data_IF_949736815729
#
_entry.id   IF_949736815729
#
_cell.length_a   1.000
_cell.length_b   1.000
_cell.length_c   1.000
_cell.angle_alpha   90.00
_cell.angle_beta   90.00
_cell.angle_gamma   90.00
#
_symmetry.space_group_name_H-M   'P 1'
#
loop_
_entity.id
_entity.type
_entity.pdbx_description
1 polymer ?
#
# COMPACT_ATOMS: atom_id res chain seq x y z
N UNK A 1 35.65 33.97 0.89
CA UNK A 1 34.81 33.77 -0.18
C UNK A 1 33.15 34.03 1.05
N UNK A 2 32.52 34.70 0.93
CA UNK A 2 31.36 35.84 1.31
C UNK A 2 30.31 34.66 1.96
N UNK A 3 30.20 34.00 3.29
CA UNK A 3 28.96 33.45 3.92
C UNK A 3 28.01 34.12 4.22
N UNK A 4 27.61 35.14 3.94
CA UNK A 4 26.16 36.28 4.50
C UNK A 4 25.39 35.74 4.05
N UNK A 5 24.88 34.51 3.06
CA UNK A 5 24.14 34.34 3.49
C UNK A 5 23.66 32.61 4.11
N UNK A 6 24.36 32.23 4.78
CA UNK A 6 24.02 30.83 6.01
C UNK A 6 22.87 31.00 6.17
N UNK A 7 22.20 30.63 5.64
CA UNK A 7 20.19 30.17 6.25
C UNK A 7 20.92 29.66 8.00
N UNK A 8 20.54 30.06 8.80
CA UNK A 8 20.84 29.19 9.63
C UNK A 8 19.98 28.04 10.34
N UNK A 9 19.62 27.00 9.85
CA UNK A 9 19.02 25.72 9.57
C UNK A 9 18.16 25.53 10.97
N UNK A 10 16.80 26.01 10.20
CA UNK A 10 15.78 25.94 10.40
C UNK A 10 14.86 24.55 10.74
N UNK A 11 14.33 24.64 11.44
CA UNK A 11 13.77 22.72 11.45
C UNK A 11 12.87 22.97 10.30
N UNK A 12 13.05 21.49 9.83
CA UNK A 12 12.37 21.14 8.14
C UNK A 12 11.17 19.94 8.41
N UNK A 13 10.00 20.91 8.04
CA UNK A 13 8.61 20.47 8.25
C UNK A 13 8.76 19.66 7.23
N UNK A 14 7.74 18.19 7.42
CA UNK A 14 6.59 18.08 6.19
C UNK A 14 5.44 18.44 6.43
N UNK A 15 5.24 19.14 5.05
CA UNK A 15 4.02 19.50 5.31
C UNK A 15 2.91 18.71 4.07
N UNK A 16 1.86 18.46 4.75
CA UNK A 16 0.89 16.88 4.11
C UNK A 16 -0.27 18.60 3.32
N UNK A 17 -0.74 18.42 2.44
CA UNK A 17 -2.11 19.35 1.83
C UNK A 17 -3.23 18.80 2.15
N UNK A 18 -4.17 19.69 2.52
CA UNK A 18 -5.69 19.44 2.73
C UNK A 18 -6.19 18.18 1.59
N UNK A 19 -5.79 18.92 0.26
CA UNK A 19 -6.32 17.95 -0.60
C UNK A 19 -5.76 16.82 -1.35
N UNK A 20 -4.78 16.26 -0.75
CA UNK A 20 -4.13 15.29 -0.61
C UNK A 20 -4.13 14.54 0.53
N UNK A 21 -4.33 14.41 1.69
CA UNK A 21 -4.87 14.00 2.53
C UNK A 21 -6.45 13.56 2.42
N UNK A 22 -7.55 14.12 2.06
CA UNK A 22 -8.64 14.06 1.54
C UNK A 22 -9.01 12.88 0.77
N UNK A 23 -7.79 13.10 -0.17
CA UNK A 23 -8.22 12.71 -1.53
C UNK A 23 -8.61 10.89 -1.30
N UNK A 24 -9.56 10.01 -2.15
CA UNK A 24 -9.46 8.69 -1.81
C UNK A 24 -8.66 7.96 -2.29
N UNK A 25 -7.23 8.03 -3.45
CA UNK A 25 -5.87 7.83 -3.18
C UNK A 25 -5.30 7.51 -2.33
N UNK A 26 -5.46 8.99 -1.39
CA UNK A 26 -4.81 8.70 0.16
C UNK A 26 -5.23 7.78 0.88
N UNK A 27 -6.32 7.67 0.88
CA UNK A 27 -7.05 6.93 2.10
C UNK A 27 -6.62 5.31 1.81
N UNK A 28 -6.50 4.77 0.23
CA UNK A 28 -6.43 3.70 -0.17
C UNK A 28 -4.67 3.45 -0.01
N UNK A 29 -3.91 4.52 0.52
CA UNK A 29 -2.42 3.81 0.49
C UNK A 29 -2.66 2.96 1.73
N UNK A 30 -1.77 2.31 2.01
CA UNK A 30 -1.11 1.67 2.73
C UNK A 30 -0.16 2.04 3.50
N UNK A 31 0.43 1.54 4.71
CA UNK A 31 1.23 2.33 5.28
C UNK A 31 2.95 2.48 5.07
N UNK A 32 3.24 1.31 4.22
CA UNK A 32 4.41 1.63 3.64
C UNK A 32 4.82 2.73 2.57
N UNK A 33 3.15 2.74 1.77
CA UNK A 33 3.31 3.53 0.78
C UNK A 33 2.94 5.09 1.07
N UNK A 34 2.30 4.98 2.47
CA UNK A 34 2.22 6.68 3.27
C UNK A 34 3.82 6.92 3.39
N UNK A 35 4.28 5.98 4.15
CA UNK A 35 5.82 6.01 4.42
C UNK A 35 6.65 6.63 3.44
N UNK A 36 6.57 6.33 1.95
CA UNK A 36 7.27 6.12 0.78
C UNK A 36 6.46 7.21 0.42
N UNK A 37 5.68 7.77 0.39
CA UNK A 37 5.23 9.19 -0.62
C UNK A 37 6.40 10.33 0.41
N UNK A 38 5.81 9.99 2.29
CA UNK A 38 6.28 10.83 2.89
C UNK A 38 8.36 10.98 3.03
N UNK A 39 8.95 9.88 2.46
CA UNK A 39 9.97 9.71 2.06
C UNK A 39 10.79 10.97 0.95
N UNK A 40 9.44 10.57 -0.14
CA UNK A 40 9.92 11.31 -1.49
C UNK A 40 9.65 12.83 -0.83
N UNK A 41 8.87 13.34 -0.14
CA UNK A 41 8.07 14.50 0.17
C UNK A 41 9.48 15.47 0.96
N UNK A 42 9.70 14.20 1.52
CA UNK A 42 11.00 15.08 2.77
C UNK A 42 12.62 15.18 1.68
N UNK A 43 12.65 14.54 0.67
CA UNK A 43 13.81 14.88 -0.23
C UNK A 43 13.64 16.09 -0.91
N UNK A 44 12.30 16.11 -1.28
CA UNK A 44 12.22 17.39 -2.11
C UNK A 44 12.73 18.80 -1.44
N UNK A 45 13.52 19.33 -1.82
CA UNK A 45 14.23 21.00 -1.62
C UNK A 45 13.27 22.25 -2.43
N UNK A 46 12.34 21.64 -3.01
CA UNK A 46 11.68 23.04 -4.20
C UNK A 46 12.27 23.39 -5.16
N UNK A 47 13.30 22.41 -5.71
CA UNK A 47 13.86 23.17 -6.64
C UNK A 47 14.45 21.15 -7.37
N UNK A 48 14.31 20.51 -7.04
CA UNK A 48 14.71 19.20 -7.58
C UNK A 48 13.58 18.15 -7.62
N UNK A 49 12.45 18.82 -7.75
CA UNK A 49 11.35 17.80 -8.46
C UNK A 49 11.61 17.03 -9.67
N UNK A 50 11.68 16.05 -9.91
CA UNK A 50 12.13 15.34 -11.29
C UNK A 50 13.29 14.75 -11.04
N UNK A 51 13.95 15.19 -10.19
CA UNK A 51 15.55 14.47 -10.15
C UNK A 51 15.29 13.74 -8.53
N UNK A 52 14.30 13.54 -7.43
CA UNK A 52 14.34 13.28 -6.30
C UNK A 52 14.95 11.61 -6.25
N UNK A 53 15.70 11.27 -6.22
CA UNK A 53 16.37 9.86 -6.18
C UNK A 53 15.83 9.56 -4.75
N UNK A 54 15.03 7.94 -5.21
CA UNK A 54 14.80 7.03 -4.11
C UNK A 54 14.73 5.65 -5.01
N UNK A 55 15.73 4.82 -4.06
CA UNK A 55 15.72 3.60 -5.23
C UNK A 55 15.02 2.56 -3.91
N UNK A 56 14.55 1.01 -3.88
CA UNK A 56 13.89 0.31 -3.57
C UNK A 56 14.80 -0.05 -2.30
N UNK A 57 16.01 -0.45 -2.26
CA UNK A 57 16.49 -0.83 -1.16
C UNK A 57 16.87 -0.18 -0.11
N UNK A 58 17.31 1.26 -0.88
CA UNK A 58 17.14 2.73 0.35
C UNK A 58 15.97 2.65 1.24
N UNK A 59 15.08 2.52 0.50
CA UNK A 59 13.10 2.66 1.13
C UNK A 59 13.46 1.52 1.68
N UNK A 60 13.74 0.37 1.32
CA UNK A 60 13.03 -0.88 2.35
C UNK A 60 13.85 -0.62 3.53
N UNK A 61 15.34 -0.07 3.81
CA UNK A 61 15.78 0.14 4.48
C UNK A 61 14.80 1.35 5.73
N UNK A 62 14.68 2.10 4.72
CA UNK A 62 13.90 3.38 5.64
C UNK A 62 12.66 3.00 6.42
N UNK A 63 11.44 1.79 5.62
CA UNK A 63 10.69 1.13 5.92
C UNK A 63 11.02 0.15 6.96
N UNK A 64 12.05 0.16 7.70
CA UNK A 64 12.38 -1.20 8.23
C UNK A 64 11.82 -2.85 7.46
N UNK A 65 11.90 -3.28 6.54
CA UNK A 65 11.15 -3.65 5.61
C UNK A 65 11.95 -5.07 4.95
N UNK A 66 11.75 -6.11 5.75
CA UNK A 66 12.66 -7.76 5.35
C UNK A 66 13.13 -8.05 3.62
N UNK A 67 12.33 -7.21 2.80
CA UNK A 67 12.41 -7.25 1.76
C UNK A 67 12.08 -6.05 0.78
N UNK A 68 13.58 -6.12 -0.53
CA UNK A 68 12.89 -4.53 -1.51
C UNK A 68 11.43 -4.87 -2.01
N UNK A 69 11.04 -5.94 -2.24
CA UNK A 69 10.03 -6.18 -3.07
C UNK A 69 8.71 -5.19 -1.82
N UNK A 70 8.34 -5.27 -0.53
CA UNK A 70 7.45 -3.92 -0.35
C UNK A 70 7.92 -2.91 -0.72
N UNK A 71 9.45 -2.36 -0.90
CA UNK A 71 9.60 -1.04 -0.65
C UNK A 71 9.20 -0.79 -2.38
N UNK A 72 9.44 -1.45 -3.33
CA UNK A 72 9.07 -1.79 -5.18
C UNK A 72 7.04 -1.67 -5.27
N UNK A 73 6.95 -2.49 -4.55
CA UNK A 73 4.95 -2.66 -4.28
C UNK A 73 4.85 -0.91 -4.39
N UNK A 74 5.36 -0.43 -2.74
CA UNK A 74 4.95 0.64 -2.46
C UNK A 74 5.14 2.07 -2.89
N UNK A 75 6.32 1.85 -4.31
CA UNK A 75 6.61 3.08 -4.71
C UNK A 75 5.80 3.08 -6.48
N UNK A 76 4.98 1.52 -6.56
CA UNK A 76 4.38 1.03 -7.83
C UNK A 76 3.24 1.89 -7.59
N UNK A 77 2.63 1.21 -6.19
CA UNK A 77 1.10 1.68 -5.72
C UNK A 77 0.93 3.07 -5.98
N UNK A 78 2.16 3.99 -5.26
CA UNK A 78 2.27 5.52 -5.28
C UNK A 78 1.87 6.02 -7.08
N UNK A 79 2.98 5.51 -7.35
CA UNK A 79 2.87 5.77 -9.15
C UNK A 79 1.43 5.13 -9.92
N UNK A 80 0.76 3.95 -9.23
CA UNK A 80 -0.27 3.99 -9.94
C UNK A 80 -1.65 4.72 -9.36
N UNK A 81 -1.87 5.15 -8.45
CA UNK A 81 -2.06 6.06 -7.47
C UNK A 81 -2.04 7.62 -7.87
N UNK A 82 -1.33 7.91 -8.47
CA UNK A 82 -0.65 9.13 -9.31
C UNK A 82 -0.60 10.43 -8.03
N UNK A 83 0.33 9.81 -7.17
CA UNK A 83 1.23 10.57 -6.15
C UNK A 83 2.67 10.92 -6.92
N UNK A 84 2.96 9.96 -7.91
CA UNK A 84 4.55 10.10 -8.32
C UNK A 84 4.54 9.48 -9.63
N UNK A 85 5.62 10.00 -10.39
CA UNK A 85 5.56 9.81 -11.52
C UNK A 85 7.40 9.27 -11.52
N UNK A 86 8.06 7.98 -12.36
CA UNK A 86 9.14 8.16 -12.68
C UNK A 86 9.43 9.02 -13.76
N UNK A 87 10.39 9.76 -13.25
CA UNK A 87 11.08 10.87 -14.07
C UNK A 87 12.52 10.21 -14.87
N UNK A 88 13.44 9.41 -14.36
CA UNK A 88 14.30 8.23 -15.25
C UNK A 88 14.31 7.41 -14.34
N UNK A 89 14.40 5.56 -14.99
CA UNK A 89 14.34 4.79 -14.74
C UNK A 89 15.76 4.81 -14.15
N UNK A 90 16.37 3.38 -13.24
CA UNK A 90 17.50 2.97 -13.07
C UNK A 90 18.14 2.14 -14.05
N UNK A 91 19.16 2.19 -14.15
CA UNK A 91 19.91 1.56 -15.56
C UNK A 91 21.36 0.78 -14.45
N UNK A 92 21.13 -0.50 -14.67
CA UNK A 92 22.13 -1.04 -14.47
C UNK A 92 23.64 -1.72 -15.48
N UNK A 93 23.58 -0.68 -16.48
CA UNK A 93 24.81 -0.88 -17.57
C UNK A 93 25.22 0.92 -17.38
N UNK A 94 24.43 1.61 -16.49
CA UNK A 94 25.46 2.67 -16.14
C UNK A 94 26.72 2.55 -15.52
N UNK A 95 28.01 3.44 -15.94
CA UNK A 95 29.14 3.36 -15.14
C UNK A 95 29.10 3.80 -13.79
N UNK A 96 27.91 4.40 -13.36
CA UNK A 96 27.62 4.65 -11.83
C UNK A 96 25.99 4.32 -11.82
N UNK A 97 25.97 3.17 -10.28
CA UNK A 97 24.93 3.29 -9.98
C UNK A 97 24.10 4.09 -9.80
N UNK A 98 22.58 4.35 -10.68
CA UNK A 98 21.81 5.60 -11.00
C UNK A 98 20.76 5.10 -10.04
N UNK A 99 20.56 5.77 -8.55
CA UNK A 99 18.61 5.64 -8.52
C UNK A 99 18.29 5.87 -9.16
N UNK A 100 16.42 5.35 -9.45
CA UNK A 100 15.38 5.85 -10.03
C UNK A 100 15.01 7.18 -9.41
N UNK A 101 14.65 8.26 -10.31
CA UNK A 101 14.28 9.83 -10.34
C UNK A 101 12.88 9.41 -10.42
N UNK A 102 12.27 10.44 -9.13
CA UNK A 102 11.05 10.54 -8.94
C UNK A 102 10.43 12.21 -9.08
N UNK A 103 9.09 12.55 -9.45
CA UNK A 103 8.52 13.56 -9.98
C UNK A 103 7.58 13.41 -8.61
N UNK A 104 6.93 13.96 -7.99
CA UNK A 104 5.86 14.49 -7.18
C UNK A 104 5.25 15.14 -8.32
N UNK A 105 3.71 14.73 -8.21
CA UNK A 105 2.26 15.20 -8.87
C UNK A 105 1.91 16.45 -8.86
N UNK A 106 2.28 16.42 -7.53
CA UNK A 106 1.60 17.73 -6.65
C UNK A 106 2.34 19.01 -6.99
N UNK A 107 3.49 18.95 -7.48
CA UNK A 107 4.42 19.71 -7.36
C UNK A 107 4.87 20.57 -9.63
N UNK A 108 5.07 21.39 -9.40
CA UNK A 108 5.99 21.98 -11.05
C UNK A 108 6.82 20.51 -11.13
N UNK A 109 7.42 20.32 -12.00
CA UNK A 109 8.26 19.45 -12.50
C UNK A 109 9.70 20.63 -12.82
N UNK A 110 11.10 20.51 -11.75
CA UNK A 110 11.95 21.56 -12.11
C UNK A 110 12.62 21.33 -13.07
N UNK A 111 12.47 19.72 -13.70
CA UNK A 111 13.40 19.61 -15.19
C UNK A 111 12.71 20.23 -16.50
N UNK A 112 11.41 19.66 -16.51
CA UNK A 112 10.79 20.28 -17.52
C UNK A 112 9.99 21.29 -18.12
N UNK A 113 9.52 21.19 -16.62
CA UNK A 113 9.13 22.93 -16.40
C UNK A 113 7.47 22.82 -16.03
N UNK A 114 6.68 21.38 -16.89
CA UNK A 114 5.65 21.18 -16.74
C UNK A 114 4.80 21.43 -15.45
N UNK A 115 3.37 21.87 -15.84
CA UNK A 115 2.19 22.33 -14.49
C UNK A 115 2.44 21.15 -13.72
N UNK A 116 1.84 21.21 -12.15
CA UNK A 116 1.18 20.06 -11.41
C UNK A 116 0.28 19.46 -12.43
N UNK A 117 0.05 18.27 -11.98
CA UNK A 117 -0.41 17.34 -12.62
C UNK A 117 -1.82 16.84 -11.35
N UNK A 118 -1.52 16.46 -10.20
CA UNK A 118 -2.14 16.45 -9.32
C UNK A 118 -2.84 14.95 -10.04
N UNK A 119 -2.46 13.75 -10.07
CA UNK A 119 -2.85 12.65 -10.90
C UNK A 119 -4.34 11.72 -9.71
N UNK A 120 -3.70 12.08 -8.95
CA UNK A 120 -4.44 11.58 -7.44
C UNK A 120 -5.42 11.77 -7.19
N UNK A 121 -5.81 13.33 -7.22
CA UNK A 121 -7.32 13.76 -6.99
C UNK A 121 -8.22 12.87 -8.13
N UNK A 122 -7.67 12.81 -9.29
CA UNK A 122 -8.40 11.67 -10.16
C UNK A 122 -8.89 9.86 -9.81
N UNK A 123 -7.98 9.76 -9.26
CA UNK A 123 -7.71 8.20 -8.86
C UNK A 123 -9.62 8.00 -8.12
N UNK A 124 -9.72 6.81 -8.33
CA UNK A 124 -10.88 6.31 -7.41
C UNK A 124 -10.46 4.69 -7.36
N UNK A 125 -10.63 3.63 -6.23
CA UNK A 125 -10.61 2.48 -5.91
C UNK A 125 -11.54 1.90 -7.23
N UNK A 126 -10.57 0.56 -7.09
CA UNK A 126 -11.31 -0.34 -8.44
C UNK A 126 -13.08 -0.89 -7.71
N UNK A 127 -13.68 -0.60 -8.49
CA UNK A 127 -14.79 -1.36 -8.07
C UNK A 127 -14.54 -2.82 -7.71
N UNK A 128 -15.37 -3.22 -6.62
CA UNK A 128 -15.26 -4.47 -5.64
C UNK A 128 -16.03 -5.47 -7.27
N UNK A 129 -15.43 -6.31 -8.04
CA UNK A 129 -16.18 -7.24 -8.40
C UNK A 129 -16.73 -8.00 -7.32
N UNK A 130 -17.67 -8.33 -6.98
CA UNK A 130 -18.43 -9.45 -5.57
C UNK A 130 -18.42 -10.27 -6.99
N UNK A 131 -17.43 -11.28 -7.14
CA UNK A 131 -17.95 -12.54 -7.62
C UNK A 131 -18.75 -13.37 -7.08
N UNK A 132 -20.01 -13.10 -7.53
CA UNK A 132 -21.18 -13.97 -7.54
C UNK A 132 -20.70 -15.44 -7.56
N UNK A 133 -20.78 -16.05 -6.35
CA UNK A 133 -19.93 -17.53 -6.18
C UNK A 133 -21.45 -18.28 -6.86
N UNK A 134 -21.56 -18.65 -8.30
CA UNK A 134 -22.54 -19.41 -8.40
C UNK A 134 -22.38 -21.02 -7.47
N UNK A 135 -23.27 -20.44 -6.88
CA UNK A 135 -23.88 -21.71 -5.93
C UNK A 135 -24.39 -22.91 -7.05
N UNK A 136 -23.91 -23.70 -7.98
CA UNK A 136 -24.24 -24.75 -8.14
C UNK A 136 -24.48 -25.90 -7.70
N UNK A 137 -25.56 -25.93 -6.55
CA UNK A 137 -25.63 -27.23 -6.05
C UNK A 137 -25.66 -28.29 -7.13
N UNK A 138 -24.49 -29.16 -7.01
CA UNK A 138 -24.55 -30.67 -7.82
C UNK A 138 -25.12 -31.23 -6.59
N UNK A 139 -26.63 -31.52 -6.99
CA UNK A 139 -27.01 -32.60 -6.53
C UNK A 139 -26.63 -33.84 -7.10
N UNK A 140 -25.78 -34.84 -6.16
CA UNK A 140 -24.91 -36.16 -6.62
C UNK A 140 -26.53 -37.20 -6.63
N UNK A 141 -26.69 -37.41 -8.05
CA UNK A 141 -28.09 -38.49 -8.51
C UNK A 141 -27.01 -39.46 -7.78
N UNK A 142 -27.59 -40.33 -7.22
CA UNK A 142 -27.31 -41.79 -7.12
C UNK A 142 -27.66 -42.80 -8.12
N UNK A 143 -26.69 -43.43 -8.90
CA UNK A 143 -26.19 -44.43 -10.01
C UNK A 143 -25.74 -46.14 -9.06
N UNK A 144 -26.17 -46.72 -8.04
CA UNK A 144 -26.18 -47.81 -8.11
C UNK A 144 -26.26 -48.79 -9.38
N UNK A 145 -25.30 -48.87 -9.76
CA UNK A 145 -25.26 -50.54 -10.28
C UNK A 145 -23.65 -51.18 -10.06
N UNK A 146 -23.71 -52.28 -9.25
CA UNK A 146 -22.55 -53.20 -9.11
C UNK A 146 -22.03 -53.89 -10.14
N UNK A 147 -20.51 -54.36 -10.27
CA UNK A 147 -20.03 -55.08 -10.63
C UNK A 147 -18.84 -55.85 -9.60
N UNK A 148 -19.40 -56.47 -9.01
CA UNK A 148 -18.08 -57.58 -8.04
C UNK A 148 -17.14 -58.66 -8.97
N UNK A 149 -16.04 -58.74 -8.95
CA UNK A 149 -14.92 -59.71 -8.62
C UNK A 149 -14.37 -59.62 -7.36
N UNK A 150 -13.75 -61.03 -7.23
CA UNK A 150 -13.35 -61.32 -5.41
C UNK A 150 -11.66 -60.98 -5.25
N UNK A 151 -11.20 -60.45 -3.71
CA UNK A 151 -10.14 -61.04 -3.91
C UNK A 151 -9.45 -60.75 -2.52
N UNK A 152 -9.49 -61.89 -1.77
CA UNK A 152 -9.11 -61.75 -0.37
C UNK A 152 -7.90 -60.73 -0.08
N UNK A 153 -8.14 -59.66 1.13
CA UNK A 153 -7.47 -60.04 2.41
C UNK A 153 -8.47 -58.75 3.52
N UNK A 154 -8.52 -59.33 4.69
CA UNK A 154 -8.96 -59.20 6.12
C UNK A 154 -8.32 -57.79 6.04
N UNK A 155 -8.33 -57.00 6.96
CA UNK A 155 -8.90 -56.94 8.61
C UNK A 155 -10.01 -55.77 8.72
N UNK A 156 -11.23 -55.87 9.42
CA UNK A 156 -11.97 -54.82 10.58
C UNK A 156 -11.11 -54.00 11.37
N UNK A 157 -11.50 -52.81 11.80
CA UNK A 157 -12.14 -52.09 11.96
C UNK A 157 -11.62 -50.65 11.99
N UNK A 158 -12.95 -49.27 11.68
CA UNK A 158 -12.35 -48.03 11.82
C UNK A 158 -12.64 -47.39 13.37
N UNK A 159 -11.80 -46.52 13.44
CA UNK A 159 -11.87 -45.67 14.69
C UNK A 159 -12.63 -44.78 14.17
N UNK A 160 -13.72 -44.56 14.32
CA UNK A 160 -14.55 -42.46 13.85
C UNK A 160 -14.47 -42.56 15.31
N UNK A 161 -13.79 -41.49 15.62
CA UNK A 161 -13.84 -40.84 17.29
C UNK A 161 -13.51 -39.23 16.31
N UNK A 162 -14.73 -38.39 15.54
CA UNK A 162 -14.95 -37.19 15.58
C UNK A 162 -15.01 -36.55 17.22
N UNK A 163 -14.71 -36.10 18.31
CA UNK A 163 -14.69 -35.09 18.72
C UNK A 163 -15.23 -33.56 18.28
N UNK A 164 -16.53 -33.51 18.90
CA UNK A 164 -17.43 -32.64 18.26
C UNK A 164 -16.78 -31.48 19.45
N UNK A 165 -16.69 -30.22 18.42
CA UNK A 165 -15.66 -28.95 18.72
C UNK A 165 -17.00 -28.26 19.96
N UNK A 166 -16.87 -27.89 20.92
CA UNK A 166 -17.74 -27.58 21.76
C UNK A 166 -17.66 -25.92 21.35
N UNK A 167 -19.09 -25.60 20.87
CA UNK A 167 -19.82 -24.36 20.53
C UNK A 167 -19.92 -23.37 22.01
N UNK A 168 -18.96 -22.38 21.97
CA UNK A 168 -19.13 -21.05 23.00
C UNK A 168 -19.49 -20.21 21.87
N UNK A 169 -20.81 -20.07 21.86
CA UNK A 169 -21.05 -18.69 21.03
C UNK A 169 -20.78 -17.53 21.40
N UNK A 170 -20.48 -16.73 20.86
CA UNK A 170 -20.73 -14.94 20.65
C UNK A 170 -20.75 -14.29 21.75
N UNK A 171 -19.90 -13.24 22.03
CA UNK A 171 -20.50 -11.64 21.91
C UNK A 171 -19.56 -10.95 21.46
N UNK A 172 -19.99 -10.30 20.45
CA UNK A 172 -20.22 -8.84 19.90
C UNK A 172 -19.69 -7.83 21.13
N UNK A 173 -19.47 -7.60 21.00
CA UNK A 173 -19.00 -5.51 22.03
C UNK A 173 -18.39 -5.00 20.54
N UNK A 174 -19.80 -4.14 19.95
CA UNK A 174 -19.71 -2.64 19.66
C UNK A 174 -19.97 -1.48 20.27
N UNK A 175 -19.07 -1.08 20.59
CA UNK A 175 -19.22 0.37 20.68
C UNK A 175 -17.66 0.87 21.50
N UNK A 176 -16.59 1.08 20.46
CA UNK A 176 -15.11 1.97 20.55
C UNK A 176 -15.39 3.51 20.32
N UNK A 177 -16.29 3.97 20.41
CA UNK A 177 -16.57 5.35 20.12
C UNK A 177 -15.36 6.18 20.37
N UNK A 178 -15.13 6.47 19.47
CA UNK A 178 -13.44 7.75 19.49
C UNK A 178 -14.60 8.39 19.19
N UNK A 179 -14.89 9.26 20.64
CA UNK A 179 -15.24 10.50 20.27
C UNK A 179 -13.85 11.46 20.90
N UNK A 180 -13.32 11.61 19.13
CA UNK A 180 -12.41 13.42 19.53
C UNK A 180 -13.20 14.36 19.83
N UNK A 181 -12.89 15.30 21.37
CA UNK A 181 -13.59 16.58 21.46
C UNK A 181 -12.27 17.54 20.92
N UNK A 182 -12.44 17.74 19.74
CA UNK A 182 -11.90 18.93 19.65
C UNK A 182 -12.69 20.14 19.87
N UNK A 183 -11.79 21.43 20.99
CA UNK A 183 -13.04 22.32 21.82
C UNK A 183 -12.12 22.53 22.55
N UNK A 184 -11.04 24.42 22.14
CA UNK A 184 -10.49 24.43 22.76
C UNK A 184 -11.01 25.37 23.87
N UNK A 185 -11.30 25.80 25.05
CA UNK A 185 -11.52 26.78 25.92
C UNK A 185 -10.07 27.54 26.04
N UNK A 186 -10.62 29.24 25.17
CA UNK A 186 -10.02 29.95 25.52
C UNK A 186 -10.83 31.22 27.10
N UNK A 187 -10.89 31.19 27.79
CA UNK A 187 -11.05 31.53 28.90
C UNK A 187 -10.83 33.20 28.60
N UNK A 188 -11.67 34.15 28.87
CA UNK A 188 -11.46 35.90 28.83
C UNK A 188 -10.71 35.84 30.08
#
# INVERSE_FOLDING_TARGET
MSSKWKRKGGQKFLMIDGAVFRSAAWKALLPAERVAYEELKWRYDGTNNGRIGLGCRELAELLHAKSKDTASRALAALQEKGFVAKAKPSGFTLKHRVATEWRLTEYRDDVTGELPTREYVRWKPPLENKTQSDGSDARSDGSDRGRIIPGANTVHSPMDRTVRPVSSKSQSDASATYRYTIGGETNA
#
